data_IF_150247769163
#
_entry.id   IF_150247769163
#
_cell.length_a   1.000
_cell.length_b   1.000
_cell.length_c   1.000
_cell.angle_alpha   90.00
_cell.angle_beta   90.00
_cell.angle_gamma   90.00
#
_symmetry.space_group_name_H-M   'P 1'
#
loop_
_entity.id
_entity.type
_entity.pdbx_description
1 polymer ?
#
# COMPACT_ATOMS: atom_id res chain seq x y z
N UNK A 1 -7.87 26.79 4.00
CA UNK A 1 -7.44 25.64 5.29
C UNK A 1 -7.27 24.68 4.82
N UNK A 2 -6.51 23.84 3.95
CA UNK A 2 -6.72 22.74 3.74
C UNK A 2 -5.99 21.86 5.28
N UNK A 3 -6.91 20.58 5.34
CA UNK A 3 -6.94 19.34 6.51
C UNK A 3 -5.12 19.10 5.88
N UNK A 4 -4.16 19.19 7.72
CA UNK A 4 -3.09 18.70 7.24
C UNK A 4 -2.17 18.80 5.75
N UNK A 5 -2.34 20.12 5.33
CA UNK A 5 -1.18 20.36 3.83
C UNK A 5 0.07 20.30 4.21
N UNK A 6 1.01 19.83 3.70
CA UNK A 6 2.24 19.98 3.67
C UNK A 6 2.85 21.27 3.02
N UNK A 7 3.23 22.13 3.53
CA UNK A 7 3.59 23.56 3.19
C UNK A 7 5.05 23.34 3.18
N UNK A 8 5.75 23.71 2.17
CA UNK A 8 7.29 23.36 1.52
C UNK A 8 7.53 24.79 1.30
N UNK A 9 8.41 25.55 1.37
CA UNK A 9 9.46 26.91 1.79
C UNK A 9 10.30 26.53 1.11
N UNK A 10 10.50 27.63 -0.48
CA UNK A 10 11.39 27.15 -1.35
C UNK A 10 12.08 28.61 -0.89
N UNK A 11 13.50 28.96 -0.18
CA UNK A 11 14.55 30.13 -0.22
C UNK A 11 14.45 30.91 -1.86
N UNK A 12 14.56 32.05 -2.23
CA UNK A 12 13.66 33.40 -1.31
C UNK A 12 12.24 32.61 -1.73
N UNK A 13 11.39 33.13 -1.12
CA UNK A 13 10.11 33.47 -0.85
C UNK A 13 8.66 32.71 -1.98
N UNK A 14 9.01 31.86 -2.51
CA UNK A 14 8.22 30.99 -3.00
C UNK A 14 7.18 29.61 -2.14
N UNK A 15 5.63 30.11 -2.00
CA UNK A 15 5.09 29.26 -1.47
C UNK A 15 4.48 27.92 -2.31
N UNK A 16 4.95 26.45 -2.16
CA UNK A 16 4.52 25.92 -3.22
C UNK A 16 3.59 24.92 -1.57
N UNK A 17 2.22 25.38 -2.29
CA UNK A 17 1.83 24.81 -1.55
C UNK A 17 1.27 23.21 -1.53
N UNK A 18 0.99 22.23 -0.72
CA UNK A 18 1.45 20.75 -0.67
C UNK A 18 0.35 19.71 -1.62
N UNK A 19 0.99 20.21 -2.79
CA UNK A 19 0.59 18.76 -3.61
C UNK A 19 1.81 18.66 -4.94
N UNK A 20 2.80 17.70 -4.46
CA UNK A 20 4.05 16.98 -4.85
C UNK A 20 4.58 17.77 -5.94
N UNK A 21 5.70 17.66 -5.61
CA UNK A 21 7.02 18.41 -6.34
C UNK A 21 6.94 17.87 -7.65
N UNK A 22 6.75 17.34 -8.00
CA UNK A 22 6.61 16.48 -9.53
C UNK A 22 6.35 17.28 -10.90
N UNK A 23 5.18 18.61 -10.60
CA UNK A 23 4.67 19.21 -11.54
C UNK A 23 5.25 20.64 -11.93
N UNK A 24 6.98 20.43 -11.76
CA UNK A 24 8.21 21.70 -12.04
C UNK A 24 8.76 20.64 -13.22
N UNK A 25 9.00 21.38 -14.39
CA UNK A 25 9.50 20.76 -15.48
C UNK A 25 11.29 21.08 -15.02
N UNK A 26 12.10 21.48 -13.97
CA UNK A 26 12.80 21.71 -13.49
C UNK A 26 12.89 20.61 -11.96
N UNK A 27 14.05 20.07 -12.26
CA UNK A 27 14.07 19.70 -10.90
C UNK A 27 14.51 20.38 -9.91
N UNK A 28 13.79 20.33 -8.54
CA UNK A 28 14.01 21.01 -7.48
C UNK A 28 15.43 20.75 -6.98
N UNK A 29 16.25 21.79 -6.46
CA UNK A 29 17.62 21.98 -5.51
C UNK A 29 17.13 22.67 -4.27
N UNK A 30 17.53 22.81 -3.21
CA UNK A 30 17.21 22.94 -2.51
C UNK A 30 16.69 22.75 -0.98
N UNK A 31 16.35 23.72 0.10
CA UNK A 31 15.47 23.08 1.79
C UNK A 31 14.22 23.17 1.45
N UNK A 32 13.57 21.95 2.14
CA UNK A 32 12.24 22.04 2.08
C UNK A 32 12.24 21.83 3.41
N UNK A 33 10.54 22.12 4.17
CA UNK A 33 10.66 22.35 5.04
C UNK A 33 8.98 22.17 5.75
N UNK A 34 8.61 20.77 6.39
CA UNK A 34 7.32 20.55 6.90
C UNK A 34 7.02 20.93 8.36
N UNK A 35 5.91 21.70 8.26
CA UNK A 35 5.02 22.01 9.44
C UNK A 35 4.03 20.68 10.00
N UNK A 36 3.58 20.79 11.43
CA UNK A 36 2.26 19.92 12.03
C UNK A 36 1.47 21.27 11.86
N UNK A 37 0.34 20.68 11.96
CA UNK A 37 -0.67 22.09 11.87
C UNK A 37 -0.69 23.03 13.18
N UNK A 38 0.20 22.36 14.61
CA UNK A 38 0.55 23.26 15.70
C UNK A 38 1.60 24.55 15.23
N UNK A 39 2.36 24.36 13.96
CA UNK A 39 3.26 25.07 13.29
C UNK A 39 4.84 24.74 13.77
N UNK A 40 4.98 23.74 14.20
CA UNK A 40 6.40 23.17 14.88
C UNK A 40 6.46 22.48 13.65
N UNK A 41 8.00 22.55 13.42
CA UNK A 41 8.98 21.87 12.38
C UNK A 41 8.56 19.90 12.47
N UNK A 42 7.93 19.46 11.42
CA UNK A 42 7.43 18.49 11.35
C UNK A 42 9.04 17.43 10.43
N UNK A 43 9.87 18.19 9.48
CA UNK A 43 11.01 17.85 8.90
C UNK A 43 11.11 18.72 7.67
N UNK A 44 12.43 18.85 7.80
CA UNK A 44 13.40 19.21 6.86
C UNK A 44 13.80 17.98 5.93
N UNK A 45 14.26 18.35 4.72
CA UNK A 45 14.78 18.19 3.30
C UNK A 45 15.41 18.94 2.38
N UNK A 46 17.01 18.46 2.57
CA UNK A 46 17.77 18.98 1.00
C UNK A 46 17.61 17.80 0.43
N UNK A 47 17.64 19.08 -0.74
CA UNK A 47 17.13 18.47 -2.21
C UNK A 47 18.21 18.78 -3.37
N UNK A 48 18.42 18.11 -4.26
CA UNK A 48 19.33 18.50 -5.04
C UNK A 48 19.04 17.76 -6.16
N UNK A 49 18.31 18.46 -7.55
CA UNK A 49 18.08 18.12 -8.75
C UNK A 49 17.01 17.25 -8.63
N UNK A 50 16.02 17.16 -7.89
CA UNK A 50 15.09 16.33 -6.77
C UNK A 50 15.27 15.06 -6.07
N UNK A 51 16.76 14.79 -6.02
CA UNK A 51 17.18 13.94 -5.25
C UNK A 51 17.51 14.37 -3.74
N UNK A 52 16.63 13.66 -2.61
CA UNK A 52 16.90 14.01 -1.48
C UNK A 52 18.31 13.41 -1.06
N UNK A 53 18.94 15.02 -0.76
CA UNK A 53 20.50 14.74 -0.61
C UNK A 53 20.23 14.04 1.52
N UNK A 54 19.94 14.80 2.22
CA UNK A 54 19.39 14.60 3.63
C UNK A 54 18.33 15.42 3.89
N UNK A 55 17.84 14.42 5.04
CA UNK A 55 16.60 14.76 5.78
C UNK A 55 16.44 14.05 6.93
N UNK A 56 15.36 14.69 7.56
CA UNK A 56 15.05 14.69 9.13
C UNK A 56 13.49 14.71 9.66
N UNK A 57 13.09 13.42 10.41
CA UNK A 57 11.31 13.76 10.34
C UNK A 57 11.50 14.03 12.00
N UNK A 58 10.86 14.68 12.92
CA UNK A 58 10.54 14.44 14.03
C UNK A 58 9.29 14.34 14.70
N UNK A 59 9.17 14.02 15.35
CA UNK A 59 8.20 13.73 15.71
C UNK A 59 7.46 15.58 16.92
N UNK A 60 5.90 15.40 17.53
CA UNK A 60 5.37 17.05 17.74
C UNK A 60 5.97 17.07 18.70
N UNK A 61 6.58 16.49 19.90
CA UNK A 61 7.58 16.71 20.65
C UNK A 61 8.95 17.16 20.96
N UNK A 62 9.41 17.13 19.13
CA UNK A 62 10.38 17.50 19.02
C UNK A 62 11.97 16.36 18.70
N UNK A 63 10.93 15.10 19.12
CA UNK A 63 11.60 14.12 18.93
C UNK A 63 12.28 13.41 17.19
N UNK A 64 13.41 13.07 17.50
CA UNK A 64 14.07 12.51 16.18
C UNK A 64 13.34 11.12 16.08
N UNK A 65 12.74 11.16 14.83
CA UNK A 65 12.03 9.79 14.49
C UNK A 65 12.87 8.58 13.32
N UNK A 66 13.11 10.08 12.35
CA UNK A 66 13.73 9.38 10.76
C UNK A 66 14.82 10.19 10.26
N UNK A 67 15.91 9.96 10.09
CA UNK A 67 16.87 10.62 9.09
C UNK A 67 17.22 9.93 7.84
N UNK A 68 17.52 10.54 6.95
CA UNK A 68 18.40 9.91 5.39
C UNK A 68 19.33 11.10 5.36
N UNK A 69 20.36 10.52 5.10
CA UNK A 69 22.05 11.07 4.19
C UNK A 69 22.12 10.48 3.21
N UNK A 70 22.49 10.89 2.29
CA UNK A 70 23.56 10.41 0.44
C UNK A 70 24.85 10.69 0.83
N UNK A 71 25.48 10.55 0.93
CA UNK A 71 27.00 10.80 1.25
C UNK A 71 27.91 9.56 0.03
N UNK A 72 28.25 10.42 -1.17
CA UNK A 72 28.90 9.31 -2.36
C UNK A 72 27.41 8.85 -2.77
N UNK A 73 27.15 7.59 -3.80
CA UNK A 73 26.29 7.34 -3.89
C UNK A 73 25.87 6.02 -3.02
N UNK A 74 25.99 6.25 -1.62
CA UNK A 74 25.49 5.16 -0.60
C UNK A 74 24.27 6.50 0.10
N UNK A 75 23.00 6.01 0.27
CA UNK A 75 22.25 6.58 0.74
C UNK A 75 22.12 5.19 2.20
N UNK A 76 21.89 6.58 3.39
CA UNK A 76 21.78 5.95 5.00
C UNK A 76 20.46 6.21 5.23
N UNK A 77 19.59 5.47 5.46
CA UNK A 77 18.15 5.62 6.47
C UNK A 77 18.12 5.28 7.75
N UNK A 78 18.09 6.02 8.57
CA UNK A 78 17.85 5.30 9.78
C UNK A 78 16.54 5.97 10.58
N UNK A 79 15.71 5.11 11.20
CA UNK A 79 14.82 4.95 12.46
C UNK A 79 15.13 5.15 13.54
N UNK A 80 14.31 6.09 14.51
CA UNK A 80 14.64 5.87 15.84
C UNK A 80 13.74 6.03 16.75
N UNK A 81 13.52 5.06 18.08
CA UNK A 81 12.88 5.24 19.05
C UNK A 81 12.46 6.69 19.35
N UNK A 82 11.47 6.80 20.15
CA UNK A 82 11.48 7.85 21.06
C UNK A 82 12.10 8.11 22.37
N UNK A 83 12.74 7.30 22.22
CA UNK A 83 13.94 7.43 23.72
C UNK A 83 15.41 7.68 23.23
N UNK A 84 15.39 8.12 21.70
CA UNK A 84 16.47 9.02 20.90
C UNK A 84 17.48 7.48 20.53
N UNK A 85 17.21 6.30 20.86
CA UNK A 85 17.80 5.15 20.80
C UNK A 85 17.79 4.83 18.82
N UNK A 86 18.47 4.40 18.50
CA UNK A 86 18.56 3.74 16.70
C UNK A 86 17.91 3.06 17.10
N UNK A 87 16.94 2.82 16.09
CA UNK A 87 15.72 1.58 16.37
C UNK A 87 15.95 0.18 14.52
N UNK A 88 16.45 1.26 13.55
CA UNK A 88 16.65 0.67 12.41
C UNK A 88 18.11 1.86 11.49
N UNK A 89 18.99 0.62 10.96
CA UNK A 89 19.23 1.91 9.66
C UNK A 89 19.36 0.69 8.51
N UNK A 90 19.57 1.44 6.90
CA UNK A 90 19.69 0.33 5.91
C UNK A 90 20.79 1.62 5.14
N UNK A 91 21.21 1.06 4.38
CA UNK A 91 22.02 1.36 3.46
C UNK A 91 22.20 1.29 2.13
N UNK A 92 21.93 1.88 1.29
CA UNK A 92 21.83 1.27 -0.09
C UNK A 92 22.45 2.26 -1.06
N UNK A 93 23.00 1.78 -2.43
CA UNK A 93 24.27 2.15 -3.04
C UNK A 93 23.22 1.80 -4.18
N UNK A 94 23.73 2.77 -4.82
CA UNK A 94 22.98 2.37 -6.54
C UNK A 94 21.47 1.52 -6.57
N UNK A 95 20.89 2.24 -5.80
CA UNK A 95 19.22 1.61 -5.66
C UNK A 95 19.58 0.11 -5.02
N UNK A 96 20.51 -0.23 -4.31
CA UNK A 96 20.42 -1.82 -3.75
C UNK A 96 20.93 -1.68 -2.61
N UNK A 97 20.28 -2.55 -1.64
CA UNK A 97 20.13 -2.60 -0.03
C UNK A 97 21.39 -3.23 0.13
N UNK A 98 22.54 -2.67 0.81
CA UNK A 98 24.08 -3.19 0.98
C UNK A 98 24.09 -3.66 2.42
N UNK A 99 23.50 -3.15 3.53
CA UNK A 99 23.24 -3.34 5.29
C UNK A 99 22.09 -2.70 5.64
N UNK A 100 21.58 -3.94 6.46
CA UNK A 100 20.42 -3.54 7.70
C UNK A 100 20.90 -3.65 8.55
N UNK A 101 21.14 -3.14 10.05
CA UNK A 101 20.96 -2.98 11.19
C UNK A 101 19.84 -2.57 12.10
N UNK A 102 19.81 -3.37 13.39
CA UNK A 102 18.46 -3.05 14.05
C UNK A 102 18.79 -3.41 15.34
N UNK A 103 18.13 -2.56 16.28
CA UNK A 103 18.56 -2.36 17.40
C UNK A 103 17.09 -2.20 18.30
N UNK A 104 16.89 -3.18 19.57
CA UNK A 104 16.64 -2.98 20.67
C UNK A 104 16.14 -1.38 21.03
N UNK A 105 15.25 -0.86 21.66
CA UNK A 105 15.16 0.16 22.53
C UNK A 105 16.36 0.00 23.64
N UNK A 106 16.82 -1.09 24.12
CA UNK A 106 17.76 -1.00 25.05
C UNK A 106 18.90 -0.62 24.68
N UNK A 107 19.32 -0.57 23.34
CA UNK A 107 20.16 0.15 22.31
C UNK A 107 20.91 -1.91 22.15
N UNK A 108 20.56 -2.93 22.61
CA UNK A 108 21.34 -3.83 21.87
C UNK A 108 20.66 -4.51 20.35
N UNK A 109 21.70 -4.97 19.60
CA UNK A 109 21.66 -5.28 18.42
C UNK A 109 20.61 -6.36 18.34
N UNK A 110 19.52 -6.33 17.56
CA UNK A 110 18.39 -7.46 16.96
C UNK A 110 19.65 -8.03 16.15
N UNK A 111 19.26 -9.31 16.26
CA UNK A 111 20.16 -10.38 15.38
C UNK A 111 19.18 -10.86 14.64
N UNK A 112 17.96 -11.23 14.49
CA UNK A 112 16.92 -11.80 13.83
C UNK A 112 16.61 -10.53 12.69
N UNK A 113 17.23 -11.03 11.36
CA UNK A 113 16.13 -10.34 10.41
C UNK A 113 14.60 -10.95 10.15
N UNK A 114 13.94 -10.19 9.85
CA UNK A 114 13.09 -11.11 9.02
C UNK A 114 13.39 -11.81 7.78
N UNK A 115 12.42 -12.62 6.98
CA UNK A 115 12.85 -13.52 5.83
C UNK A 115 13.05 -12.55 4.37
N UNK A 116 12.90 -11.83 4.32
CA UNK A 116 12.70 -10.92 3.68
C UNK A 116 13.72 -9.63 3.49
N UNK A 117 14.48 -9.56 4.45
CA UNK A 117 15.48 -8.57 5.15
C UNK A 117 16.66 -9.51 4.67
N UNK A 118 17.21 -10.84 4.67
CA UNK A 118 18.20 -11.62 4.56
C UNK A 118 17.86 -11.91 3.22
N UNK A 119 16.48 -11.85 1.99
CA UNK A 119 16.54 -12.45 0.74
C UNK A 119 16.67 -10.53 -0.06
N UNK A 120 16.60 -9.36 0.71
CA UNK A 120 17.01 -8.14 0.12
C UNK A 120 18.39 -7.81 0.44
N UNK A 121 19.03 -8.37 1.12
CA UNK A 121 20.38 -7.92 1.04
C UNK A 121 21.26 -9.12 0.60
N UNK A 122 20.44 -10.33 0.18
CA UNK A 122 21.52 -11.44 -0.64
C UNK A 122 20.93 -11.48 -2.15
N UNK A 123 20.12 -10.54 -2.45
CA UNK A 123 19.46 -10.27 -4.43
C UNK A 123 19.83 -8.81 -4.34
N UNK A 124 20.28 -8.66 -5.35
CA UNK A 124 21.09 -7.38 -5.91
C UNK A 124 19.66 -6.38 -6.82
N UNK A 125 18.56 -7.43 -6.78
CA UNK A 125 17.40 -6.71 -7.35
C UNK A 125 15.70 -6.54 -7.03
N UNK A 126 15.65 -5.80 -6.25
CA UNK A 126 14.32 -5.66 -5.59
C UNK A 126 12.93 -5.71 -6.38
N UNK A 127 13.78 -4.69 -7.58
CA UNK A 127 12.31 -4.30 -8.39
C UNK A 127 12.06 -4.82 -9.59
N UNK A 128 12.71 -5.74 -9.59
CA UNK A 128 13.09 -6.34 -11.32
C UNK A 128 12.81 -7.48 -12.07
N UNK A 129 12.87 -8.72 -10.99
CA UNK A 129 12.67 -9.64 -11.06
C UNK A 129 10.93 -10.44 -11.10
N UNK A 130 10.51 -10.29 -12.42
CA UNK A 130 9.34 -10.81 -12.31
C UNK A 130 8.95 -11.84 -11.87
N UNK A 131 9.53 -13.12 -11.23
CA UNK A 131 9.65 -14.11 -10.80
C UNK A 131 9.62 -14.22 -9.61
N UNK A 132 9.43 -13.10 -8.62
CA UNK A 132 9.46 -13.53 -7.12
C UNK A 132 7.90 -12.84 -7.13
N UNK A 133 7.11 -13.43 -5.65
CA UNK A 133 5.85 -12.82 -5.47
C UNK A 133 6.18 -11.78 -4.69
N UNK A 134 5.53 -10.73 -4.24
CA UNK A 134 5.59 -9.97 -3.52
C UNK A 134 5.53 -9.81 -2.30
N UNK A 135 6.12 -9.20 -1.23
CA UNK A 135 6.12 -9.52 0.19
C UNK A 135 4.78 -9.31 0.72
N UNK A 136 5.24 -9.91 1.98
CA UNK A 136 3.84 -10.56 2.41
C UNK A 136 4.16 -10.87 3.64
N UNK A 137 2.76 -10.54 4.62
CA UNK A 137 2.59 -11.26 6.07
C UNK A 137 1.33 -12.40 5.54
N UNK A 138 1.22 -13.69 6.64
CA UNK A 138 1.01 -14.59 6.75
C UNK A 138 0.23 -14.58 7.87
N UNK A 139 -1.13 -14.95 8.01
CA UNK A 139 -2.05 -15.54 9.31
C UNK A 139 -2.55 -16.71 9.20
N UNK A 140 -2.38 -17.74 9.52
CA UNK A 140 -3.51 -18.57 9.03
C UNK A 140 -4.20 -19.10 10.22
N UNK A 141 -5.42 -19.39 10.50
CA UNK A 141 -6.78 -20.15 11.27
C UNK A 141 -6.22 -21.23 12.35
N UNK A 142 -6.48 -20.40 13.48
CA UNK A 142 -6.23 -21.32 14.61
C UNK A 142 -6.59 -23.00 14.46
N UNK A 143 -7.62 -23.69 13.65
CA UNK A 143 -8.00 -24.66 13.16
C UNK A 143 -8.05 -24.75 12.11
N UNK A 144 -6.73 -25.94 11.72
CA UNK A 144 -6.81 -26.54 10.07
C UNK A 144 -6.95 -27.60 9.87
N UNK A 145 -7.79 -26.51 8.72
CA UNK A 145 -8.77 -27.47 7.73
C UNK A 145 -8.33 -28.22 6.56
N UNK A 146 -8.41 -28.88 5.87
CA UNK A 146 -7.92 -29.68 5.09
C UNK A 146 -7.70 -28.73 3.35
N UNK A 147 -8.98 -28.17 3.46
CA UNK A 147 -8.99 -26.65 2.42
C UNK A 147 -10.17 -25.75 3.49
N UNK A 148 -9.18 -24.64 2.85
CA UNK A 148 -9.28 -23.24 3.46
C UNK A 148 -9.76 -22.21 2.33
N UNK A 149 -10.84 -21.02 2.97
CA UNK A 149 -10.75 -19.64 2.18
C UNK A 149 -9.44 -19.11 2.74
N UNK A 150 -9.09 -17.93 1.32
CA UNK A 150 -7.70 -17.37 1.22
C UNK A 150 -7.97 -16.24 0.70
N UNK A 151 -7.91 -15.29 2.03
CA UNK A 151 -8.04 -13.78 1.67
C UNK A 151 -6.80 -12.92 1.55
N UNK A 152 -6.32 -12.48 0.19
CA UNK A 152 -5.05 -11.77 -0.29
C UNK A 152 -5.57 -10.45 -0.23
N UNK A 153 -5.11 -9.64 1.00
CA UNK A 153 -5.64 -7.87 1.25
C UNK A 153 -4.46 -7.10 0.51
N UNK A 154 -4.80 -5.78 -0.30
CA UNK A 154 -3.94 -5.15 -0.63
C UNK A 154 -4.23 -3.87 0.31
N UNK A 155 -2.99 -3.03 0.86
CA UNK A 155 -3.17 -1.68 1.39
C UNK A 155 -3.34 -0.95 0.52
N UNK A 156 -3.85 0.45 0.64
CA UNK A 156 -4.03 1.96 0.56
C UNK A 156 -2.60 2.65 0.11
N UNK A 157 -2.95 3.52 -0.64
CA UNK A 157 -1.19 4.74 -1.00
C UNK A 157 -0.93 4.43 0.13
N UNK A 158 0.30 4.79 0.17
CA UNK A 158 1.19 4.91 1.36
C UNK A 158 1.03 3.66 2.59
N UNK A 159 0.50 2.54 2.69
CA UNK A 159 0.50 1.49 3.76
C UNK A 159 1.69 0.79 3.41
N UNK A 160 1.96 0.27 4.80
CA UNK A 160 2.87 -0.78 5.41
C UNK A 160 2.72 -1.52 5.81
N UNK A 161 2.84 -2.62 5.00
CA UNK A 161 2.61 -4.31 6.16
C UNK A 161 2.92 -4.40 7.22
N UNK A 162 4.15 -3.98 8.12
CA UNK A 162 4.64 -3.54 9.28
C UNK A 162 2.96 -2.88 10.43
N UNK A 163 2.52 -1.85 9.53
CA UNK A 163 1.74 -1.68 10.49
C UNK A 163 0.24 -2.40 10.52
N UNK A 164 0.11 -3.10 9.23
CA UNK A 164 -1.42 -3.99 9.61
C UNK A 164 -1.09 -5.51 10.04
N UNK A 165 -0.15 -5.60 10.42
CA UNK A 165 0.04 -6.63 11.66
C UNK A 165 -0.40 -6.94 12.37
N UNK A 166 0.01 -5.98 13.30
CA UNK A 166 -0.82 -6.55 14.21
C UNK A 166 -2.33 -5.47 14.86
N UNK A 167 -2.80 -4.33 14.11
CA UNK A 167 -3.61 -3.67 13.81
C UNK A 167 -5.02 -4.11 13.30
N UNK A 168 -4.15 -5.00 11.66
CA UNK A 168 -5.34 -5.33 10.88
C UNK A 168 -5.08 -6.47 10.73
N UNK A 169 -4.58 -7.69 9.99
CA UNK A 169 -4.34 -9.01 9.86
C UNK A 169 -5.32 -9.56 11.20
N UNK A 170 -5.12 -9.15 12.52
CA UNK A 170 -5.51 -9.64 13.86
C UNK A 170 -7.10 -9.35 13.59
N UNK A 171 -7.42 -8.61 13.25
CA UNK A 171 -9.20 -8.22 13.37
C UNK A 171 -9.85 -8.64 12.12
N UNK A 172 -9.16 -9.41 11.06
CA UNK A 172 -10.30 -10.18 10.61
C UNK A 172 -10.10 -11.86 10.92
N UNK A 173 -11.41 -12.41 10.95
CA UNK A 173 -11.48 -13.93 11.22
C UNK A 173 -10.48 -15.11 11.08
N UNK A 174 -10.85 -15.28 12.47
CA UNK A 174 -9.53 -16.83 12.48
C UNK A 174 -9.98 -18.06 11.80
N UNK A 175 -11.27 -17.95 10.22
CA UNK A 175 -11.55 -19.07 10.24
C UNK A 175 -11.24 -19.16 8.53
N UNK A 176 -10.41 -17.86 8.09
CA UNK A 176 -9.63 -18.23 6.81
C UNK A 176 -8.02 -18.00 6.88
N UNK A 177 -7.40 -18.02 5.72
CA UNK A 177 -5.85 -17.92 5.75
C UNK A 177 -6.04 -16.62 5.26
N UNK A 178 -4.95 -15.13 5.85
CA UNK A 178 -5.29 -14.21 5.76
C UNK A 178 -3.84 -13.58 5.04
N UNK A 179 -3.38 -13.00 4.20
CA UNK A 179 -1.91 -12.55 3.19
C UNK A 179 -2.65 -11.39 2.96
N UNK A 180 -1.66 -10.45 3.56
CA UNK A 180 -1.59 -8.86 3.57
C UNK A 180 -0.17 -8.73 2.20
N UNK A 181 -0.14 -8.74 1.17
CA UNK A 181 0.43 -7.99 0.21
C UNK A 181 0.83 -6.87 0.31
N UNK A 182 2.38 -6.16 0.12
CA UNK A 182 3.28 -4.81 -0.05
C UNK A 182 2.94 -4.50 -1.65
N UNK A 183 2.33 -3.31 -1.78
CA UNK A 183 3.27 -2.69 -3.00
C UNK A 183 4.54 -3.12 -3.45
N UNK A 184 4.33 -2.63 -4.98
CA UNK A 184 5.77 -2.82 -5.31
C UNK A 184 6.81 -1.84 -5.28
N UNK A 185 6.06 -0.77 -4.91
CA UNK A 185 6.66 0.64 -5.61
C UNK A 185 6.56 1.49 -4.06
N UNK A 186 7.87 2.31 -3.85
CA UNK A 186 7.93 2.84 -2.38
C UNK A 186 7.47 4.86 -2.90
N UNK A 187 6.65 5.18 -2.13
CA UNK A 187 6.11 6.10 -2.13
C UNK A 187 7.30 7.62 -2.61
N UNK A 188 8.48 7.79 -2.74
CA UNK A 188 9.20 8.40 -2.15
C UNK A 188 10.33 7.41 -1.87
N UNK A 189 11.54 8.26 -2.24
CA UNK A 189 12.57 7.32 -1.40
C UNK A 189 12.78 7.26 -0.41
N UNK A 190 13.06 6.12 0.41
CA UNK A 190 13.04 6.02 1.98
C UNK A 190 12.15 6.33 2.72
N UNK A 191 10.45 6.39 2.04
CA UNK A 191 9.60 6.50 3.27
C UNK A 191 9.09 5.09 3.78
N UNK A 192 9.67 4.37 3.56
CA UNK A 192 9.11 3.09 4.51
C UNK A 192 7.24 2.79 3.42
N UNK A 193 6.72 3.53 2.84
CA UNK A 193 5.62 3.59 2.39
C UNK A 193 5.34 3.14 1.18
N UNK A 194 4.34 2.48 0.99
CA UNK A 194 4.08 1.41 -0.12
C UNK A 194 3.01 2.14 -1.36
N UNK A 195 3.14 2.05 -2.40
CA UNK A 195 1.98 2.43 -3.57
C UNK A 195 2.19 0.90 -4.74
N UNK A 196 0.96 0.90 -4.96
CA UNK A 196 0.44 0.06 -6.14
C UNK A 196 0.47 0.68 -7.10
N UNK A 197 0.34 2.02 -7.26
CA UNK A 197 1.24 2.77 -8.70
C UNK A 197 1.21 4.54 -8.27
N UNK A 198 2.26 5.37 -9.04
CA UNK A 198 2.23 6.22 -9.02
C UNK A 198 0.98 6.85 -9.35
N UNK A 199 0.47 8.36 -8.89
CA UNK A 199 -0.53 9.18 -9.54
C UNK A 199 -0.15 10.78 -9.48
N UNK A 200 -0.39 11.61 -10.32
CA UNK A 200 -0.23 12.96 -10.15
C UNK A 200 -1.81 13.51 -10.06
N UNK A 201 -2.02 14.41 -9.24
CA UNK A 201 -3.41 15.55 -8.66
C UNK A 201 -2.57 16.77 -9.14
N UNK A 202 -3.53 16.84 -10.21
CA UNK A 202 -3.59 18.48 -10.61
C UNK A 202 -4.77 18.95 -10.11
N UNK A 203 -4.06 20.64 -9.97
CA UNK A 203 -4.91 21.83 -9.58
C UNK A 203 -5.88 22.21 -10.91
N UNK A 204 -5.01 21.90 -11.75
CA UNK A 204 -5.98 22.36 -13.24
C UNK A 204 -6.45 21.19 -14.24
N UNK A 205 -5.93 20.32 -14.11
CA UNK A 205 -6.16 18.79 -14.77
C UNK A 205 -6.91 17.44 -13.70
N UNK A 206 -7.16 16.69 -14.52
CA UNK A 206 -7.77 15.78 -14.35
C UNK A 206 -6.79 14.66 -13.33
N UNK A 207 -7.09 14.15 -12.61
CA UNK A 207 -6.04 13.20 -11.70
C UNK A 207 -5.60 11.88 -12.94
N UNK A 208 -4.31 11.89 -12.92
CA UNK A 208 -3.37 11.00 -13.83
C UNK A 208 -2.53 9.88 -13.09
N UNK A 209 -2.94 8.72 -13.56
CA UNK A 209 -2.25 7.83 -12.98
C UNK A 209 -1.24 6.89 -14.07
N UNK A 210 -0.44 6.33 -12.88
CA UNK A 210 0.79 5.86 -14.19
C UNK A 210 0.43 3.91 -14.49
N UNK A 211 0.04 4.26 -15.33
CA UNK A 211 -1.10 2.42 -16.44
C UNK A 211 -0.42 1.39 -15.93
N UNK A 212 1.66 2.14 -16.49
CA UNK A 212 2.32 0.72 -16.41
C UNK A 212 2.46 -0.08 -15.48
N UNK A 213 2.64 1.15 -14.10
CA UNK A 213 2.72 0.20 -12.97
C UNK A 213 1.26 -0.16 -12.91
N UNK A 214 0.15 0.09 -12.92
CA UNK A 214 -1.33 -0.23 -12.59
C UNK A 214 -1.30 -1.67 -13.04
N UNK A 215 -0.35 -1.92 -14.58
CA UNK A 215 -0.46 -3.50 -15.34
C UNK A 215 0.39 -3.89 -14.57
N UNK A 216 1.89 -3.31 -13.81
CA UNK A 216 2.81 -4.72 -13.48
C UNK A 216 2.43 -5.03 -12.28
N UNK A 217 1.87 -4.51 -11.31
CA UNK A 217 1.22 -4.53 -10.08
C UNK A 217 -0.11 -5.54 -10.39
N UNK A 218 -0.85 -5.53 -11.28
CA UNK A 218 -1.85 -6.11 -11.44
C UNK A 218 -1.17 -7.97 -11.70
N UNK A 219 -0.18 -8.22 -12.67
CA UNK A 219 0.58 -9.33 -13.01
C UNK A 219 1.50 -10.08 -11.81
N UNK A 220 1.98 -8.57 -10.96
CA UNK A 220 2.87 -9.37 -10.11
C UNK A 220 1.50 -9.47 -8.67
N UNK A 221 0.33 -9.33 -8.63
CA UNK A 221 -0.42 -9.78 -7.54
C UNK A 221 -0.95 -11.17 -7.68
N UNK A 222 -1.01 -11.35 -9.23
CA UNK A 222 -1.78 -12.57 -9.94
C UNK A 222 -0.51 -13.55 -9.86
N UNK A 223 0.91 -13.47 -9.72
CA UNK A 223 2.09 -14.25 -9.91
C UNK A 223 2.21 -14.96 -8.47
N UNK A 224 2.15 -13.65 -7.42
CA UNK A 224 2.17 -13.26 -6.12
C UNK A 224 0.83 -14.33 -5.27
N UNK A 225 -0.43 -14.57 -5.73
CA UNK A 225 -1.05 -15.46 -4.83
C UNK A 225 -1.23 -17.12 -5.52
N UNK A 226 -0.34 -17.07 -6.60
CA UNK A 226 0.30 -18.64 -7.26
C UNK A 226 1.37 -19.02 -6.43
N UNK A 227 2.39 -18.10 -6.61
CA UNK A 227 3.63 -18.11 -5.87
C UNK A 227 3.50 -18.08 -4.18
N UNK A 228 2.60 -17.66 -3.59
CA UNK A 228 2.41 -18.07 -2.06
C UNK A 228 1.80 -19.38 -1.78
N UNK A 229 0.85 -19.35 -2.27
CA UNK A 229 0.06 -20.89 -2.18
C UNK A 229 0.83 -21.64 -2.33
N UNK A 230 1.75 -21.94 -3.49
CA UNK A 230 2.20 -22.95 -3.60
C UNK A 230 3.30 -23.08 -2.51
N UNK A 231 4.25 -22.11 -2.42
CA UNK A 231 5.47 -21.75 -1.04
C UNK A 231 4.61 -22.32 0.37
N UNK A 232 3.68 -21.61 0.60
CA UNK A 232 2.86 -22.08 1.82
C UNK A 232 2.00 -23.24 2.19
N UNK A 233 2.21 -24.40 0.59
CA UNK A 233 1.30 -25.10 1.24
C UNK A 233 -0.19 -25.06 1.37
N UNK A 234 -0.57 -23.84 0.97
CA UNK A 234 -2.18 -23.95 1.11
C UNK A 234 -3.34 -24.92 0.07
N UNK A 235 -3.73 -25.55 0.76
CA UNK A 235 -4.74 -25.95 0.12
C UNK A 235 -6.14 -24.98 -0.84
N UNK A 236 -6.64 -24.18 -1.27
CA UNK A 236 -7.71 -23.08 -0.95
C UNK A 236 -8.87 -24.02 -1.63
N UNK A 237 -9.85 -23.83 -0.57
CA UNK A 237 -10.90 -23.76 -0.90
C UNK A 237 -11.68 -22.67 -2.33
N UNK A 238 -11.31 -21.49 -1.62
CA UNK A 238 -11.56 -20.68 -2.30
C UNK A 238 -11.01 -19.51 -2.17
N UNK A 239 -10.36 -18.35 -3.22
CA UNK A 239 -9.76 -16.96 -3.36
C UNK A 239 -10.01 -16.02 -3.69
N UNK A 240 -9.89 -15.44 -2.36
CA UNK A 240 -10.36 -13.76 -2.43
C UNK A 240 -9.82 -12.74 -2.50
N UNK A 241 -9.71 -11.53 -3.20
CA UNK A 241 -8.37 -10.85 -3.00
C UNK A 241 -10.02 -9.16 -2.81
N UNK A 242 -8.86 -8.62 -1.78
CA UNK A 242 -9.66 -7.50 -1.72
C UNK A 242 -9.07 -6.23 -0.71
N UNK A 243 -9.11 -5.14 -0.60
CA UNK A 243 -8.30 -3.91 -0.78
C UNK A 243 -9.03 -2.82 0.18
N UNK A 244 -8.31 -1.80 0.42
CA UNK A 244 -9.01 -0.55 0.69
C UNK A 244 -7.79 0.68 -0.05
N UNK A 245 -8.92 1.64 -0.63
CA UNK A 245 -8.40 2.86 -1.81
C UNK A 245 -7.29 2.15 -3.21
N UNK A 246 -6.09 2.33 -3.34
CA UNK A 246 -5.77 2.01 -4.64
C UNK A 246 -5.63 -0.02 -4.27
N UNK A 247 -5.62 -0.59 -3.09
CA UNK A 247 -5.75 -1.79 -3.22
C UNK A 247 -7.32 -2.30 -3.81
N UNK A 248 -7.87 -1.19 -3.52
CA UNK A 248 -9.30 -1.50 -3.77
C UNK A 248 -9.71 -1.79 -5.27
N UNK A 249 -9.08 -0.82 -5.70
CA UNK A 249 -8.67 -0.50 -7.53
C UNK A 249 -7.71 -1.94 -7.71
N UNK A 250 -6.99 -2.57 -7.10
CA UNK A 250 -6.15 -3.01 -7.63
C UNK A 250 -7.01 -5.18 -7.57
N UNK A 251 -7.87 -4.92 -6.93
CA UNK A 251 -8.83 -6.13 -6.70
C UNK A 251 -9.17 -6.07 -8.16
N UNK A 252 -10.20 -4.89 -8.16
CA UNK A 252 -11.37 -4.69 -9.29
C UNK A 252 -10.40 -4.91 -10.41
N UNK A 253 -9.21 -4.64 -10.97
CA UNK A 253 -8.49 -4.49 -12.20
C UNK A 253 -8.30 -6.56 -12.58
N UNK A 254 -7.75 -7.24 -10.99
CA UNK A 254 -7.66 -8.77 -10.95
C UNK A 254 -9.02 -8.91 -11.44
N UNK A 255 -10.17 -8.50 -10.82
CA UNK A 255 -11.22 -9.17 -10.82
C UNK A 255 -12.05 -8.78 -12.52
N UNK A 256 -11.24 -7.74 -12.70
CA UNK A 256 -12.10 -7.50 -14.25
C UNK A 256 -11.08 -8.29 -15.53
N UNK A 257 -9.89 -8.71 -15.23
CA UNK A 257 -8.76 -9.21 -16.40
C UNK A 257 -8.89 -10.21 -16.11
N UNK A 258 -8.64 -11.07 -14.63
CA UNK A 258 -8.36 -12.23 -14.47
C UNK A 258 -9.76 -13.43 -13.32
N UNK A 259 -10.95 -12.80 -13.91
CA UNK A 259 -11.95 -13.64 -12.76
C UNK A 259 -11.89 -15.07 -12.99
N UNK A 260 -10.87 -15.82 -13.18
CA UNK A 260 -11.43 -17.29 -13.60
C UNK A 260 -9.85 -17.47 -12.27
N UNK A 261 -9.26 -16.73 -11.95
CA UNK A 261 -8.32 -16.69 -10.92
C UNK A 261 -8.40 -16.59 -9.72
N UNK A 262 -9.68 -15.91 -9.01
CA UNK A 262 -10.36 -16.19 -7.65
C UNK A 262 -11.82 -16.28 -7.60
N UNK A 263 -12.10 -16.35 -6.67
CA UNK A 263 -13.73 -16.52 -6.66
C UNK A 263 -14.36 -15.30 -6.03
N UNK A 264 -13.77 -14.08 -5.95
CA UNK A 264 -14.41 -13.28 -5.50
C UNK A 264 -13.44 -11.66 -4.83
N UNK A 265 -14.06 -11.01 -4.93
CA UNK A 265 -13.22 -9.45 -4.74
C UNK A 265 -13.90 -8.68 -4.06
N UNK A 266 -13.15 -7.72 -2.84
CA UNK A 266 -13.67 -6.45 -1.83
C UNK A 266 -13.12 -5.62 -2.22
N UNK A 267 -13.70 -4.18 -2.97
CA UNK A 267 -13.53 -3.19 -2.72
C UNK A 267 -14.35 -2.31 -1.83
N UNK A 268 -13.21 -1.37 -1.43
CA UNK A 268 -13.48 -0.68 0.06
C UNK A 268 -12.82 0.69 -0.19
N UNK A 269 -13.76 1.63 -0.47
CA UNK A 269 -13.61 3.15 -0.52
C UNK A 269 -12.72 2.86 -1.75
N UNK A 270 -12.96 2.55 -2.90
CA UNK A 270 -12.46 2.51 -4.15
C UNK A 270 -13.07 3.08 -5.69
N UNK A 271 -12.20 2.96 -6.55
CA UNK A 271 -13.18 3.42 -7.62
C UNK A 271 -12.47 2.42 -9.07
N UNK A 272 -13.06 2.42 -10.12
CA UNK A 272 -12.95 1.34 -11.20
C UNK A 272 -11.27 1.35 -11.97
N UNK A 273 -10.62 1.09 -11.68
CA UNK A 273 -8.70 0.93 -12.46
C UNK A 273 -9.30 1.65 -14.08
N UNK A 274 -8.27 2.58 -14.39
CA UNK A 274 -8.70 3.84 -15.81
C UNK A 274 -8.60 2.91 -16.80
N UNK A 275 -7.45 1.98 -17.08
CA UNK A 275 -7.04 0.75 -17.74
C UNK A 275 -7.62 -0.54 -17.50
N UNK A 276 -8.40 -1.37 -17.86
CA UNK A 276 -8.53 -2.38 -17.66
C UNK A 276 -9.37 -3.41 -18.76
N UNK A 277 -8.93 -4.69 -19.14
CA UNK A 277 -9.71 -5.34 -20.49
C UNK A 277 -10.79 -5.90 -19.50
N UNK A 278 -11.85 -6.11 -20.42
CA UNK A 278 -12.89 -7.04 -19.72
C UNK A 278 -12.84 -8.17 -20.37
N UNK A 279 -12.79 -9.51 -20.07
CA UNK A 279 -13.32 -10.52 -20.47
C UNK A 279 -14.67 -10.45 -21.73
N UNK A 280 -14.30 -10.99 -23.18
CA UNK A 280 -15.64 -11.13 -23.94
C UNK A 280 -16.79 -12.16 -23.21
N UNK A 281 -16.23 -13.13 -22.69
CA UNK A 281 -16.60 -14.13 -21.98
C UNK A 281 -17.42 -14.10 -20.61
N UNK A 282 -18.67 -13.33 -20.56
CA UNK A 282 -19.54 -13.09 -19.83
C UNK A 282 -19.97 -14.21 -18.65
N UNK A 283 -19.80 -15.66 -19.27
CA UNK A 283 -19.61 -16.74 -18.66
C UNK A 283 -18.60 -17.07 -17.37
N UNK A 284 -17.65 -16.12 -17.55
CA UNK A 284 -16.50 -16.63 -16.28
C UNK A 284 -16.73 -15.64 -15.22
N UNK A 285 -17.80 -14.47 -15.39
CA UNK A 285 -18.02 -13.68 -14.33
C UNK A 285 -19.08 -14.10 -13.62
N UNK A 286 -20.00 -15.09 -14.25
CA UNK A 286 -21.39 -15.33 -13.36
C UNK A 286 -20.63 -16.29 -11.66
N UNK A 287 -20.01 -16.44 -11.58
CA UNK A 287 -18.80 -17.28 -10.40
C UNK A 287 -18.71 -16.11 -9.16
N UNK A 288 -18.13 -14.89 -10.30
CA UNK A 288 -17.78 -14.27 -9.60
C UNK A 288 -18.06 -13.47 -8.30
N UNK A 289 -18.06 -13.75 -7.13
CA UNK A 289 -18.51 -12.69 -5.94
C UNK A 289 -18.20 -11.16 -5.77
N UNK A 290 -18.49 -10.18 -5.47
CA UNK A 290 -17.81 -9.38 -4.91
C UNK A 290 -18.82 -8.47 -3.98
N UNK A 291 -17.72 -7.60 -2.77
CA UNK A 291 -18.03 -7.22 -1.63
C UNK A 291 -17.89 -5.44 -2.35
N UNK A 292 -18.77 -4.46 -2.29
CA UNK A 292 -17.71 -3.13 -2.73
C UNK A 292 -18.65 -1.88 -1.68
N UNK A 293 -17.62 -1.86 -0.28
CA UNK A 293 -17.89 -0.93 0.38
C UNK A 293 -17.33 0.38 0.16
N UNK A 294 -18.56 1.51 0.84
CA UNK A 294 -18.21 2.65 0.93
C UNK A 294 -18.13 3.49 1.93
N UNK A 295 -17.72 4.54 2.28
CA UNK A 295 -18.31 5.50 3.02
C UNK A 295 -18.77 7.07 2.88
N UNK A 296 -20.21 6.85 3.11
CA UNK A 296 -20.97 8.35 2.68
C UNK A 296 -20.22 9.58 2.79
N UNK A 297 -19.25 9.57 3.79
CA UNK A 297 -18.71 10.97 4.11
C UNK A 297 -17.47 11.09 2.92
N UNK A 298 -16.55 10.29 2.82
CA UNK A 298 -15.63 10.11 1.86
C UNK A 298 -15.22 11.08 1.24
N UNK A 299 -14.27 12.13 1.21
CA UNK A 299 -13.93 13.17 0.53
C UNK A 299 -12.38 13.06 -0.20
N UNK A 300 -12.30 11.68 -0.06
CA UNK A 300 -10.76 11.45 -0.69
C UNK A 300 -11.48 10.79 -2.00
N UNK A 301 -12.33 10.21 -1.86
CA UNK A 301 -12.70 9.08 -2.92
C UNK A 301 -14.51 9.29 -3.31
N UNK A 302 -14.97 9.73 -4.03
CA UNK A 302 -16.44 10.28 -4.19
C UNK A 302 -17.32 9.00 -4.11
N UNK A 303 -18.03 8.64 -3.23
CA UNK A 303 -18.78 7.21 -3.17
C UNK A 303 -19.63 6.98 -4.06
N UNK A 304 -20.12 7.74 -5.50
CA UNK A 304 -20.39 7.37 -6.44
C UNK A 304 -20.01 6.51 -7.56
N UNK A 305 -18.31 6.28 -7.38
CA UNK A 305 -17.06 5.46 -7.49
C UNK A 305 -17.63 3.94 -7.18
N UNK A 306 -18.54 3.60 -6.13
CA UNK A 306 -18.80 2.13 -5.62
C UNK A 306 -19.87 1.73 -6.46
N UNK A 307 -20.71 2.46 -6.71
CA UNK A 307 -22.29 2.55 -7.46
C UNK A 307 -21.19 2.43 -9.09
N UNK A 308 -20.76 2.70 -9.32
CA UNK A 308 -19.90 2.28 -10.81
C UNK A 308 -19.44 0.84 -10.70
N UNK A 309 -18.86 0.73 -9.57
CA UNK A 309 -17.96 -0.61 -9.49
C UNK A 309 -19.00 -1.47 -9.44
N UNK A 310 -19.93 -1.37 -8.75
CA UNK A 310 -21.23 -2.56 -8.24
C UNK A 310 -22.05 -2.59 -9.74
N UNK A 311 -22.00 -1.85 -10.51
CA UNK A 311 -22.62 -1.92 -11.83
C UNK A 311 -22.16 -2.07 -12.94
N UNK A 312 -20.97 -2.05 -13.26
CA UNK A 312 -19.74 -2.60 -13.90
C UNK A 312 -20.35 -4.38 -13.70
N UNK A 313 -19.59 -4.52 -12.49
CA UNK A 313 -19.58 -6.05 -12.30
C UNK A 313 -21.03 -6.88 -12.29
N UNK A 314 -22.15 -6.52 -11.68
CA UNK A 314 -23.35 -6.94 -11.63
C UNK A 314 -23.80 -6.64 -13.47
N UNK A 315 -23.39 -6.30 -14.57
CA UNK A 315 -23.61 -6.19 -15.91
C UNK A 315 -22.67 -6.79 -16.62
N UNK A 316 -21.84 -7.32 -15.82
CA UNK A 316 -21.03 -8.24 -16.47
C UNK A 316 -21.37 -10.23 -16.19
N UNK A 317 -22.36 -9.69 -15.02
CA UNK A 317 -23.28 -11.01 -14.67
C UNK A 317 -23.01 -11.90 -13.25
N UNK A 318 -21.39 -10.70 -12.56
CA UNK A 318 -21.04 -11.22 -10.99
C UNK A 318 -22.67 -11.07 -9.91
N UNK A 319 -22.03 -11.78 -9.11
CA UNK A 319 -22.89 -11.85 -7.95
C UNK A 319 -22.34 -10.65 -7.41
N UNK A 320 -23.23 -9.10 -6.58
CA UNK A 320 -22.50 -8.05 -6.34
C UNK A 320 -23.30 -7.16 -4.70
N UNK A 321 -22.73 -7.49 -4.02
CA UNK A 321 -23.11 -6.83 -2.58
C UNK A 321 -22.24 -5.63 -2.43
N UNK A 322 -23.78 -4.38 -2.25
CA UNK A 322 -22.92 -3.38 -2.06
C UNK A 322 -23.06 -2.88 -0.50
N UNK A 323 -22.60 -2.24 0.05
CA UNK A 323 -22.67 -1.54 1.53
C UNK A 323 -21.98 -0.17 1.51
N UNK A 324 -23.31 0.45 2.20
CA UNK A 324 -22.76 2.08 2.40
C UNK A 324 -22.79 2.61 3.96
N UNK A 325 -21.75 3.36 4.30
CA UNK A 325 -21.89 3.04 5.81
C UNK A 325 -21.53 4.54 6.21
N UNK A 326 -22.02 5.41 7.70
CA UNK A 326 -21.43 7.05 7.67
C UNK A 326 -20.07 6.80 8.42
N UNK A 327 -18.84 6.74 7.40
CA UNK A 327 -17.72 7.19 7.50
C UNK A 327 -16.97 7.70 6.54
N UNK A 328 -16.00 8.49 6.33
CA UNK A 328 -15.20 8.80 6.08
C UNK A 328 -14.48 8.13 4.92
N UNK A 329 -12.85 8.24 4.40
CA UNK A 329 -11.97 7.61 3.54
C UNK A 329 -11.09 6.12 4.85
N UNK A 330 -11.68 6.43 5.74
CA UNK A 330 -11.11 5.21 6.89
C UNK A 330 -11.32 4.16 6.77
N UNK A 331 -10.76 2.91 7.51
CA UNK A 331 -10.67 1.64 7.11
C UNK A 331 -10.97 1.15 8.81
N UNK A 332 -12.51 1.39 9.68
CA UNK A 332 -12.64 0.97 10.61
C UNK A 332 -12.96 -0.42 11.04
N UNK A 333 -13.66 -0.98 12.24
CA UNK A 333 -13.19 -2.44 12.48
C UNK A 333 -14.75 -2.38 12.25
N UNK A 334 -15.43 -1.69 11.46
CA UNK A 334 -16.77 -2.02 11.21
C UNK A 334 -16.90 -2.82 9.35
N UNK A 335 -15.84 -2.40 9.15
CA UNK A 335 -15.58 -2.51 7.55
C UNK A 335 -14.63 -4.10 7.70
N UNK A 336 -13.83 -4.12 8.53
CA UNK A 336 -13.82 -5.78 8.91
C UNK A 336 -14.62 -6.60 8.97
N UNK A 337 -15.72 -6.39 10.51
CA UNK A 337 -16.32 -6.74 10.48
C UNK A 337 -17.50 -7.32 9.24
N UNK A 338 -17.56 -6.73 8.33
CA UNK A 338 -18.78 -6.71 7.38
C UNK A 338 -17.85 -7.86 6.34
N UNK A 339 -16.47 -7.69 5.95
CA UNK A 339 -15.79 -8.21 5.49
C UNK A 339 -16.11 -10.35 6.02
N UNK A 340 -15.88 -10.31 7.19
CA UNK A 340 -15.73 -11.13 8.01
C UNK A 340 -17.07 -11.84 7.63
N UNK A 341 -18.53 -11.20 8.10
CA UNK A 341 -19.82 -11.25 7.57
C UNK A 341 -20.17 -11.68 6.39
N UNK A 342 -19.64 -11.44 5.32
CA UNK A 342 -19.80 -11.61 4.12
C UNK A 342 -19.21 -12.69 2.99
N UNK A 343 -17.37 -12.83 3.99
CA UNK A 343 -16.72 -14.37 3.68
C UNK A 343 -17.47 -15.35 4.24
N UNK A 344 -18.18 -15.10 5.60
CA UNK A 344 -18.92 -16.25 6.44
C UNK A 344 -19.99 -17.04 5.69
N UNK A 345 -21.22 -16.13 4.86
CA UNK A 345 -22.38 -16.24 4.52
C UNK A 345 -21.82 -16.97 3.06
N UNK A 346 -20.77 -16.24 2.38
CA UNK A 346 -20.45 -17.05 1.07
C UNK A 346 -19.90 -18.63 0.89
N UNK A 347 -19.84 -19.41 2.17
CA UNK A 347 -19.27 -20.67 2.45
C UNK A 347 -20.45 -21.39 1.82
#
# INVERSE_FOLDING_TARGET
YSRGGLVYYNKPNTLIGGKGIKSLKTLFSGECVKYYPTGTIQGKGLYNNGILVRGYYLGMDGTLLESTEMKDDTTIYIEWYGTGQKRWESKTTDGKVVSINRWHEDGKIRKELYDWEEEAIKKDNYYSDSRRPLNYIIKRPKVNFDKQDVLFFMHGHGGHIGYYEPHMINQFSDNYVKIILRAPYETSLFSNKWTWFDFHISFFSDTTFNEEQINSSCDAILFSINKIIEKEKINPKRIFVGGNSQGGIMACKLALEHPDAIDGFIAHNSFMPISYNVSTDESKYAKLKGLVISGEYDKTIDPVNSKHIANTFLKLGADIEKKEFKMGHEFPKLSRDVINEWMAQNN
#
